data_IF_433109347829
#
_entry.id   IF_433109347829
#
_cell.length_a   1.000
_cell.length_b   1.000
_cell.length_c   1.000
_cell.angle_alpha   90.00
_cell.angle_beta   90.00
_cell.angle_gamma   90.00
#
_symmetry.space_group_name_H-M   'P 1'
#
loop_
_entity.id
_entity.type
_entity.pdbx_description
1 polymer ?
#
# COMPACT_ATOMS: atom_id res chain seq x y z
N UNK A 1 4.53 -20.58 3.41
CA UNK A 1 5.80 -19.93 2.89
C UNK A 1 6.21 -20.57 1.58
N UNK A 2 7.16 -21.54 2.18
CA UNK A 2 7.92 -22.19 0.88
C UNK A 2 7.01 -22.96 -0.03
N UNK A 3 6.17 -23.94 0.50
CA UNK A 3 5.21 -24.11 -0.45
C UNK A 3 4.16 -22.85 -1.31
N UNK A 4 4.08 -22.10 -0.90
CA UNK A 4 3.47 -20.91 -1.36
C UNK A 4 4.26 -20.51 -2.85
N UNK A 5 6.06 -20.35 -2.47
CA UNK A 5 6.70 -19.79 -3.31
C UNK A 5 7.22 -21.15 -4.29
N UNK A 6 6.89 -22.58 -4.02
CA UNK A 6 6.72 -23.33 -4.80
C UNK A 6 5.62 -23.09 -6.28
N UNK A 7 4.43 -23.14 -5.42
CA UNK A 7 3.23 -22.87 -5.96
C UNK A 7 3.70 -21.94 -6.98
N UNK A 8 3.65 -20.67 -6.62
CA UNK A 8 3.77 -19.12 -7.45
C UNK A 8 4.76 -19.75 -8.52
N UNK A 9 6.05 -20.33 -8.68
CA UNK A 9 7.16 -20.67 -9.71
C UNK A 9 6.14 -21.23 -10.50
N UNK A 10 5.57 -22.24 -9.88
CA UNK A 10 4.89 -23.34 -10.96
C UNK A 10 3.47 -22.98 -11.47
N UNK A 11 3.04 -22.06 -10.98
CA UNK A 11 1.99 -21.28 -11.59
C UNK A 11 2.41 -19.58 -12.46
N UNK A 12 3.49 -20.03 -13.31
CA UNK A 12 3.40 -18.92 -14.05
C UNK A 12 2.45 -18.38 -15.15
N UNK A 13 1.67 -17.13 -14.41
CA UNK A 13 0.27 -16.89 -15.21
C UNK A 13 0.33 -15.50 -15.21
N UNK A 14 0.25 -14.49 -16.22
CA UNK A 14 0.76 -12.77 -16.58
C UNK A 14 -0.53 -12.21 -16.02
N UNK A 15 -0.65 -11.42 -14.80
CA UNK A 15 -1.83 -10.90 -14.76
C UNK A 15 -0.90 -9.27 -14.48
N UNK A 16 0.27 -9.24 -14.56
CA UNK A 16 0.70 -7.79 -14.84
C UNK A 16 0.46 -7.06 -15.88
N UNK A 17 0.62 -7.90 -17.19
CA UNK A 17 0.21 -7.33 -18.27
C UNK A 17 -1.11 -6.68 -18.53
N UNK A 18 -2.02 -7.09 -17.27
CA UNK A 18 -3.23 -6.21 -17.70
C UNK A 18 -3.31 -4.79 -17.12
N UNK A 19 -2.39 -4.06 -16.24
CA UNK A 19 -2.26 -3.20 -15.90
C UNK A 19 -1.49 -2.64 -17.09
N UNK A 20 -0.24 -3.00 -17.82
CA UNK A 20 0.49 -2.68 -18.28
C UNK A 20 -0.64 -2.30 -19.67
N UNK A 21 -1.54 -2.61 -20.14
CA UNK A 21 -2.56 -2.60 -21.03
C UNK A 21 -3.32 -1.40 -20.99
N UNK A 22 -3.58 -0.32 -21.87
CA UNK A 22 -3.69 0.65 -21.79
C UNK A 22 -5.90 0.84 -22.20
N UNK A 23 -6.21 -0.59 -22.36
CA UNK A 23 -7.92 -0.85 -22.37
C UNK A 23 -8.48 -0.84 -20.90
N UNK A 24 -8.25 -0.87 -20.19
CA UNK A 24 -8.70 -1.09 -18.68
C UNK A 24 -8.49 0.57 -17.75
N UNK A 25 -7.53 1.32 -18.70
CA UNK A 25 -7.60 2.92 -18.20
C UNK A 25 -8.72 3.79 -18.80
N UNK A 26 -9.69 4.06 -17.84
CA UNK A 26 -10.87 5.47 -18.63
C UNK A 26 -10.27 7.03 -17.80
N UNK A 27 -10.01 7.69 -18.81
CA UNK A 27 -10.14 9.03 -17.84
C UNK A 27 -11.01 9.21 -17.61
N UNK A 28 -11.31 10.03 -16.11
CA UNK A 28 -12.31 10.45 -15.33
C UNK A 28 -13.08 11.70 -16.09
N UNK A 29 -13.92 11.79 -15.68
CA UNK A 29 -15.14 13.01 -16.21
C UNK A 29 -14.75 13.86 -15.51
N UNK A 30 -13.94 14.95 -15.63
CA UNK A 30 -13.93 16.31 -15.23
C UNK A 30 -14.68 16.95 -14.58
N UNK A 31 -15.49 16.74 -13.25
CA UNK A 31 -16.05 18.55 -13.00
C UNK A 31 -15.61 19.94 -12.62
N UNK A 32 -15.87 21.09 -13.40
CA UNK A 32 -14.82 22.24 -12.81
C UNK A 32 -14.39 22.76 -11.78
N UNK A 33 -13.10 22.77 -11.82
CA UNK A 33 -12.13 23.16 -10.93
C UNK A 33 -12.01 24.46 -10.47
N UNK A 34 -12.51 24.96 -9.61
CA UNK A 34 -12.04 26.38 -8.46
C UNK A 34 -11.25 25.76 -7.07
N UNK A 35 -9.58 25.77 -7.39
CA UNK A 35 -8.76 25.64 -6.28
C UNK A 35 -8.43 24.29 -5.92
N UNK A 36 -8.08 23.52 -6.49
CA UNK A 36 -7.67 22.08 -6.49
C UNK A 36 -6.83 21.42 -6.98
N UNK A 37 -5.38 21.79 -7.35
CA UNK A 37 -4.37 21.01 -8.85
C UNK A 37 -3.88 19.67 -7.35
N UNK A 38 -3.73 19.39 -5.91
CA UNK A 38 -3.95 18.29 -5.09
C UNK A 38 -4.13 17.20 -5.40
N UNK A 39 -5.78 17.50 -5.37
CA UNK A 39 -6.18 16.34 -5.03
C UNK A 39 -6.82 15.41 -6.26
N UNK A 40 -6.32 15.18 -7.53
CA UNK A 40 -6.13 14.37 -8.26
C UNK A 40 -4.66 13.75 -8.00
N UNK A 41 -3.88 13.84 -7.78
CA UNK A 41 -2.81 13.65 -7.57
C UNK A 41 -2.26 12.50 -5.82
N UNK A 42 -3.39 13.08 -5.21
CA UNK A 42 -3.68 12.74 -3.66
C UNK A 42 -4.32 11.17 -3.43
N UNK A 43 -3.86 10.45 -2.32
CA UNK A 43 -4.44 9.42 -2.12
C UNK A 43 -5.71 9.97 -0.67
N UNK A 44 -6.68 10.54 -1.23
CA UNK A 44 -7.14 11.56 0.01
C UNK A 44 -8.94 10.79 -0.48
N UNK A 45 -9.50 10.79 0.60
CA UNK A 45 -10.89 10.45 1.01
C UNK A 45 -11.73 11.96 1.60
N UNK A 46 -12.93 11.72 1.57
CA UNK A 46 -13.71 12.89 2.70
C UNK A 46 -13.63 13.11 3.60
N UNK A 47 -12.69 12.35 4.88
CA UNK A 47 -12.14 12.24 5.95
C UNK A 47 -10.77 12.16 6.21
N UNK A 48 -10.34 11.23 5.04
CA UNK A 48 -8.41 11.27 5.51
C UNK A 48 -7.61 10.90 4.54
N UNK A 49 -6.48 11.82 4.20
CA UNK A 49 -5.60 11.59 3.31
C UNK A 49 -3.77 10.86 4.02
N UNK A 50 -3.85 10.04 2.76
CA UNK A 50 -2.51 9.50 3.56
C UNK A 50 -1.41 10.37 2.67
N UNK A 51 -0.32 10.60 3.61
CA UNK A 51 0.29 11.83 3.83
C UNK A 51 1.94 11.05 3.27
N UNK A 52 1.99 9.66 3.43
CA UNK A 52 3.17 9.05 3.25
C UNK A 52 3.11 7.74 4.03
N UNK A 53 3.99 6.75 2.69
CA UNK A 53 4.76 5.36 3.51
C UNK A 53 5.41 5.27 3.35
N UNK A 54 6.49 4.68 3.68
CA UNK A 54 7.66 4.22 3.53
C UNK A 54 7.54 2.45 4.28
N UNK A 55 8.30 1.79 3.55
CA UNK A 55 8.52 0.36 4.32
C UNK A 55 9.72 0.59 4.13
N UNK A 56 11.03 -0.39 5.03
CA UNK A 56 12.09 0.09 4.88
C UNK A 56 13.16 -1.11 5.90
N UNK A 57 14.31 -1.06 5.35
CA UNK A 57 15.35 -2.13 6.14
C UNK A 57 16.62 -1.27 6.72
N UNK A 58 16.95 -0.97 7.92
CA UNK A 58 18.21 -0.32 8.48
C UNK A 58 18.77 -1.54 9.44
N UNK A 59 19.88 -1.50 9.02
CA UNK A 59 21.10 -1.90 10.15
C UNK A 59 21.49 -0.77 11.13
N UNK A 60 21.71 -1.07 12.97
CA UNK A 60 22.22 -0.20 13.62
C UNK A 60 23.12 0.60 13.20
N UNK A 61 22.88 1.84 13.31
CA UNK A 61 23.86 3.20 12.84
C UNK A 61 24.03 3.29 11.22
N UNK A 62 23.87 2.52 10.19
CA UNK A 62 23.57 3.18 9.25
C UNK A 62 22.30 3.42 8.77
N UNK A 63 22.17 4.07 7.47
CA UNK A 63 21.05 4.93 6.73
C UNK A 63 19.93 3.61 6.76
N UNK A 64 18.83 4.65 6.29
CA UNK A 64 17.21 3.72 6.10
C UNK A 64 17.70 2.91 4.87
N UNK A 65 17.39 1.65 3.96
CA UNK A 65 17.36 1.48 3.00
C UNK A 65 16.14 1.42 2.75
N UNK A 66 15.24 2.00 1.85
CA UNK A 66 14.06 2.57 1.67
C UNK A 66 13.40 1.48 0.55
N UNK A 67 12.45 0.66 0.97
CA UNK A 67 12.21 -1.04 -0.19
C UNK A 67 11.14 -0.75 -0.99
N UNK A 68 10.15 0.32 -0.24
CA UNK A 68 8.70 0.98 -0.60
C UNK A 68 8.67 2.34 -0.57
N UNK A 69 8.22 3.42 -0.95
CA UNK A 69 8.25 4.33 -1.08
C UNK A 69 6.57 5.52 -1.80
N UNK A 70 5.34 5.57 -0.96
CA UNK A 70 4.64 6.55 -1.78
C UNK A 70 4.75 7.92 -0.96
N UNK A 71 4.22 8.71 -1.80
CA UNK A 71 4.61 10.32 -1.98
C UNK A 71 2.93 10.67 -1.06
N UNK A 72 3.05 11.52 -0.61
CA UNK A 72 1.88 12.45 -0.29
C UNK A 72 0.85 12.80 -1.83
N UNK A 73 1.91 13.29 -2.67
CA UNK A 73 1.40 13.64 -3.87
C UNK A 73 2.23 13.19 -4.95
N UNK A 74 1.05 12.19 -5.60
CA UNK A 74 2.01 11.21 -7.07
C UNK A 74 2.32 12.59 -7.89
N UNK A 75 3.43 11.95 -8.61
CA UNK A 75 4.02 12.40 -9.68
C UNK A 75 3.01 12.57 -10.98
N UNK A 76 2.49 11.29 -11.49
CA UNK A 76 0.94 11.78 -12.15
C UNK A 76 0.07 11.92 -11.55
N UNK A 77 -1.14 12.38 -12.33
CA UNK A 77 -2.44 12.15 -11.78
C UNK A 77 -3.13 11.01 -11.70
N UNK A 78 -3.82 10.51 -10.50
CA UNK A 78 -4.73 8.92 -10.14
C UNK A 78 -5.55 8.89 -11.28
N UNK A 79 -5.02 7.55 -12.26
CA UNK A 79 -5.88 6.72 -12.72
C UNK A 79 -7.18 6.17 -11.98
N UNK A 80 -7.98 5.75 -13.09
CA UNK A 80 -9.19 4.88 -12.64
C UNK A 80 -9.07 3.56 -12.67
N UNK A 81 -9.16 2.66 -11.65
CA UNK A 81 -8.72 1.27 -12.96
C UNK A 81 -10.36 0.53 -11.83
N UNK A 82 -11.08 -0.56 -12.71
CA UNK A 82 -12.02 -1.72 -12.12
C UNK A 82 -12.00 -2.01 -11.30
N UNK A 83 -12.51 -2.50 -9.98
CA UNK A 83 -12.26 -3.28 -9.17
C UNK A 83 -12.08 -4.59 -9.67
N UNK A 84 -12.95 -5.40 -10.96
CA UNK A 84 -12.96 -6.24 -11.41
C UNK A 84 -12.14 -6.91 -11.76
N UNK A 85 -10.57 -5.57 -12.05
CA UNK A 85 -9.71 -5.97 -12.23
C UNK A 85 -8.66 -7.01 -11.53
N UNK A 86 -9.11 -6.52 -10.16
CA UNK A 86 -8.33 -6.72 -8.69
C UNK A 86 -8.85 -7.86 -8.01
N UNK A 87 -10.34 -7.99 -8.72
CA UNK A 87 -11.27 -9.06 -7.09
C UNK A 87 -10.29 -9.88 -6.94
N UNK A 88 -10.22 -10.73 -7.36
CA UNK A 88 -9.46 -12.24 -7.17
C UNK A 88 -8.07 -12.06 -6.31
N UNK A 89 -7.80 -10.76 -6.55
CA UNK A 89 -6.28 -11.03 -5.74
C UNK A 89 -6.32 -10.62 -4.36
N UNK A 90 -7.40 -10.02 -3.92
CA UNK A 90 -7.89 -9.81 -2.49
C UNK A 90 -9.06 -10.60 -1.82
N UNK A 91 -9.07 -10.55 -0.36
CA UNK A 91 -10.05 -11.32 0.41
C UNK A 91 -11.48 -11.15 -0.07
N UNK A 92 -12.80 -11.72 0.51
CA UNK A 92 -13.89 -11.10 0.16
C UNK A 92 -14.20 -10.02 0.42
N UNK A 93 -13.65 -9.58 1.73
CA UNK A 93 -14.38 -8.68 2.70
C UNK A 93 -13.85 -7.52 2.09
N UNK A 94 -12.97 -7.05 0.64
CA UNK A 94 -12.72 -5.99 -0.23
C UNK A 94 -14.28 -6.01 -0.94
N UNK A 95 -14.75 -6.67 -1.35
CA UNK A 95 -15.85 -6.27 -1.94
C UNK A 95 -16.98 -6.33 -1.24
N UNK A 96 -17.22 -6.44 -0.27
CA UNK A 96 -17.97 -5.83 1.09
C UNK A 96 -17.71 -4.59 1.52
N UNK A 97 -16.40 -4.19 1.94
CA UNK A 97 -16.05 -2.96 1.91
C UNK A 97 -16.50 -1.91 0.49
N UNK A 98 -16.00 -2.49 -0.87
CA UNK A 98 -16.36 -1.71 -2.37
C UNK A 98 -18.29 -1.21 -1.61
N UNK A 99 -19.17 -2.42 -1.26
CA UNK A 99 -20.39 -2.12 -1.30
C UNK A 99 -20.78 -1.07 -0.26
N UNK A 100 -20.30 -0.86 1.00
CA UNK A 100 -20.72 -0.31 2.18
C UNK A 100 -19.88 0.89 2.44
N UNK A 101 -18.51 0.95 1.75
CA UNK A 101 -17.40 1.78 2.24
C UNK A 101 -17.48 3.14 1.53
N UNK A 102 -16.75 3.79 1.82
CA UNK A 102 -16.82 5.61 1.28
C UNK A 102 -16.34 5.32 -0.31
N UNK A 103 -16.99 5.48 -1.25
CA UNK A 103 -17.16 5.87 -3.02
C UNK A 103 -15.68 6.70 -2.49
N UNK A 104 -15.00 7.41 -2.54
CA UNK A 104 -14.00 8.09 -2.92
C UNK A 104 -12.50 7.57 -1.85
N UNK A 105 -12.85 6.57 -1.33
CA UNK A 105 -11.68 6.05 -0.11
C UNK A 105 -11.11 4.51 -0.96
N UNK A 106 -11.23 4.32 -2.28
CA UNK A 106 -10.72 3.09 -2.28
C UNK A 106 -9.62 3.35 -3.13
N UNK A 107 -7.93 2.80 -3.19
CA UNK A 107 -6.92 3.13 -3.91
C UNK A 107 -6.43 1.79 -4.14
N UNK A 108 -5.52 1.64 -5.14
CA UNK A 108 -5.17 0.58 -6.00
C UNK A 108 -3.08 1.46 -6.28
N UNK A 109 -2.73 0.75 -5.74
CA UNK A 109 -1.01 1.11 -5.79
C UNK A 109 -0.20 0.43 -5.98
N UNK A 110 0.38 -0.03 -7.42
CA UNK A 110 1.13 -0.69 -7.55
C UNK A 110 2.84 0.13 -7.14
N UNK A 111 3.59 -0.74 -6.57
CA UNK A 111 4.92 -0.62 -6.16
C UNK A 111 5.97 -1.56 -6.41
N UNK A 112 6.94 -0.75 -7.44
CA UNK A 112 8.24 -1.49 -7.50
C UNK A 112 9.13 -0.91 -6.17
N UNK A 113 9.65 -2.52 -5.79
CA UNK A 113 10.04 -2.08 -4.25
C UNK A 113 11.62 -2.17 -4.59
N UNK A 114 12.40 -1.35 -4.23
CA UNK A 114 14.05 -1.48 -4.13
C UNK A 114 13.99 -2.91 -2.97
N UNK A 115 14.89 -4.59 -3.92
CA UNK A 115 15.52 -5.18 -2.79
C UNK A 115 17.25 -5.48 -2.95
N UNK A 116 17.72 -4.61 -3.74
CA UNK A 116 18.78 -4.76 -3.48
C UNK A 116 19.19 -3.77 -2.88
N UNK A 117 19.57 -5.15 -1.78
CA UNK A 117 20.47 -4.72 -0.43
C UNK A 117 20.69 -5.42 0.13
N UNK A 118 21.65 -5.92 1.55
CA UNK A 118 22.24 -6.78 1.73
C UNK A 118 21.63 -7.51 2.64
N UNK A 119 21.75 -9.10 2.67
CA UNK A 119 20.30 -9.41 3.48
C UNK A 119 22.28 -9.76 4.70
N UNK A 120 22.07 -8.86 5.61
CA UNK A 120 22.69 -9.29 7.21
C UNK A 120 22.20 -10.41 7.77
N UNK A 121 22.84 -10.58 8.86
CA UNK A 121 21.73 -11.49 9.95
C UNK A 121 20.73 -10.79 10.42
N UNK A 122 19.70 -11.78 10.04
CA UNK A 122 18.02 -11.32 10.21
C UNK A 122 17.77 -10.45 11.39
N UNK A 123 18.61 -11.51 12.45
CA UNK A 123 18.79 -10.93 13.62
C UNK A 123 19.17 -8.94 14.17
N UNK A 124 20.16 -8.71 13.24
CA UNK A 124 20.58 -7.31 13.27
C UNK A 124 20.05 -6.60 12.32
N UNK A 125 18.71 -6.71 11.99
CA UNK A 125 18.68 -5.89 10.68
C UNK A 125 16.68 -5.47 11.13
N UNK A 126 17.04 -3.67 11.50
CA UNK A 126 14.96 -3.49 11.65
C UNK A 126 14.09 -3.32 10.56
N UNK A 127 13.44 -4.10 10.45
CA UNK A 127 12.61 -4.32 9.61
C UNK A 127 11.27 -3.51 9.60
N UNK A 128 10.96 -2.05 9.02
CA UNK A 128 9.78 -1.14 9.61
C UNK A 128 9.27 -0.61 8.66
N UNK A 129 7.94 0.14 9.03
CA UNK A 129 6.84 0.51 7.94
C UNK A 129 6.79 2.20 8.91
N UNK A 130 7.08 3.45 8.18
CA UNK A 130 6.27 4.24 8.43
C UNK A 130 5.08 5.12 7.79
N UNK A 131 4.05 5.29 8.53
CA UNK A 131 2.64 5.79 7.48
C UNK A 131 2.10 7.29 8.47
N UNK A 132 2.19 8.01 7.24
CA UNK A 132 1.92 9.62 7.36
C UNK A 132 -0.19 9.20 7.06
N UNK A 133 -0.63 10.08 8.19
CA UNK A 133 -2.36 10.31 7.69
C UNK A 133 -2.77 12.35 7.95
N UNK A 134 -2.79 12.72 7.07
CA UNK A 134 -3.83 14.11 7.60
C UNK A 134 -5.32 14.09 7.90
N UNK A 135 -6.00 14.37 8.83
CA UNK A 135 -7.72 14.66 8.83
C UNK A 135 -7.98 16.16 9.03
N UNK A 136 -8.93 16.27 8.49
CA UNK A 136 -9.73 17.40 9.45
C UNK A 136 -10.48 17.37 10.70
N UNK A 137 -10.77 16.27 11.07
CA UNK A 137 -11.74 15.26 12.57
C UNK A 137 -10.41 14.94 12.99
N UNK A 138 -10.91 15.03 14.55
CA UNK A 138 -10.43 14.62 15.91
C UNK A 138 -11.14 13.02 15.76
N UNK A 139 -10.55 12.39 15.89
CA UNK A 139 -10.62 10.70 16.08
C UNK A 139 -9.26 10.12 15.94
N UNK A 140 -9.55 8.96 17.29
CA UNK A 140 -8.64 7.82 16.73
C UNK A 140 -8.69 7.37 15.43
N UNK A 141 -7.91 6.24 14.68
CA UNK A 141 -7.98 5.23 13.39
C UNK A 141 -7.32 4.13 13.89
N UNK A 142 -7.96 3.23 13.82
CA UNK A 142 -7.59 2.07 13.41
C UNK A 142 -6.91 1.28 12.37
N UNK A 143 -5.55 1.35 11.62
CA UNK A 143 -5.19 0.68 10.71
C UNK A 143 -4.71 -0.84 10.68
N UNK A 144 -5.66 -1.30 9.71
CA UNK A 144 -5.80 -2.75 9.66
C UNK A 144 -4.64 -3.64 8.50
N UNK A 145 -3.48 -3.72 8.63
CA UNK A 145 -2.90 -4.12 7.40
C UNK A 145 -2.84 -5.79 7.18
N UNK A 146 -3.59 -6.08 6.15
CA UNK A 146 -3.34 -7.76 5.80
C UNK A 146 -2.36 -8.08 4.64
N UNK A 147 -1.77 -9.18 5.29
CA UNK A 147 -1.47 -10.03 3.82
C UNK A 147 -1.76 -10.70 3.47
N UNK A 148 -2.14 -10.78 2.04
CA UNK A 148 -2.62 -11.53 1.75
C UNK A 148 -1.62 -12.77 0.57
N UNK A 149 -2.27 -13.91 0.53
CA UNK A 149 -1.80 -15.06 -1.09
C UNK A 149 -2.70 -15.15 -1.98
N UNK A 150 -2.58 -15.77 -2.98
CA UNK A 150 -3.79 -16.03 -3.52
C UNK A 150 -4.95 -15.56 -3.21
N UNK A 151 -5.04 -14.26 -3.10
CA UNK A 151 -6.89 -13.94 -2.93
C UNK A 151 -6.91 -14.12 -1.30
N UNK A 152 -5.91 -14.94 -0.57
CA UNK A 152 -6.69 -15.07 0.99
C UNK A 152 -5.83 -14.42 1.84
N UNK A 153 -6.08 -13.94 3.13
CA UNK A 153 -5.83 -13.25 4.18
C UNK A 153 -4.90 -14.54 4.93
N UNK A 154 -3.21 -14.16 5.23
CA UNK A 154 -2.69 -14.73 5.73
C UNK A 154 -1.94 -14.38 7.09
N UNK A 155 -1.83 -12.92 7.10
CA UNK A 155 -1.75 -12.43 8.52
C UNK A 155 -2.29 -10.89 8.50
N UNK A 156 -2.96 -10.99 9.80
CA UNK A 156 -2.61 -9.45 9.93
C UNK A 156 -2.30 -8.55 10.96
N UNK A 157 -2.17 -7.31 10.66
CA UNK A 157 -1.75 -6.42 11.91
C UNK A 157 -2.61 -5.03 11.97
N UNK A 158 -2.98 -4.85 13.33
CA UNK A 158 -3.74 -3.54 13.91
C UNK A 158 -3.44 -2.70 14.60
N UNK A 159 -3.26 -1.52 13.99
CA UNK A 159 -2.22 -0.64 14.58
C UNK A 159 -3.42 0.63 15.09
N UNK A 160 -3.10 1.53 16.16
CA UNK A 160 -3.85 2.43 16.67
C UNK A 160 -2.90 3.59 16.19
N UNK A 161 -3.77 4.86 16.09
CA UNK A 161 -3.02 6.06 16.36
C UNK A 161 -4.57 7.06 16.33
N UNK A 162 -3.61 8.01 17.37
CA UNK A 162 -4.10 9.33 17.98
C UNK A 162 -3.78 10.37 17.42
N UNK A 163 -4.29 11.50 16.68
CA UNK A 163 -3.87 12.45 16.19
C UNK A 163 -2.97 13.41 17.10
N UNK A 164 -2.21 14.37 16.69
CA UNK A 164 -2.08 15.28 16.99
C UNK A 164 -2.37 16.61 16.47
N UNK A 165 -2.90 17.27 17.04
CA UNK A 165 -3.29 18.65 16.67
C UNK A 165 -2.22 19.60 16.25
N UNK A 166 -2.18 20.19 15.20
CA UNK A 166 -2.07 20.95 14.35
C UNK A 166 -2.39 22.34 13.68
N UNK A 167 -2.35 23.61 14.29
CA UNK A 167 -2.61 24.85 13.80
C UNK A 167 -1.65 25.35 12.59
N UNK A 168 -2.06 25.08 11.47
CA UNK A 168 -1.70 26.30 10.32
C UNK A 168 -2.80 27.05 9.47
N UNK A 169 -2.38 28.14 9.04
CA UNK A 169 -3.18 29.49 8.48
C UNK A 169 -4.55 29.49 9.00
N UNK A 170 -4.61 29.17 10.22
CA UNK A 170 -5.97 28.93 10.69
C UNK A 170 -6.65 28.26 10.16
N UNK A 171 -6.60 27.33 10.08
CA UNK A 171 -7.15 25.72 10.01
C UNK A 171 -6.53 24.55 11.04
N UNK A 172 -7.40 23.66 11.30
CA UNK A 172 -6.75 23.02 12.29
C UNK A 172 -6.61 21.47 11.28
N UNK A 173 -5.68 21.11 11.67
CA UNK A 173 -5.34 19.45 11.00
C UNK A 173 -5.03 18.81 11.90
N UNK A 174 -5.30 17.50 12.30
CA UNK A 174 -5.14 16.08 12.59
C UNK A 174 -4.05 15.35 12.38
N UNK A 175 -3.09 15.16 12.75
CA UNK A 175 -1.59 14.58 11.85
C UNK A 175 -1.75 12.88 12.69
N UNK A 176 -1.56 11.82 11.86
CA UNK A 176 -1.13 10.70 12.54
C UNK A 176 -0.56 10.22 12.02
N UNK A 177 0.89 9.88 12.91
CA UNK A 177 2.31 9.26 12.79
C UNK A 177 2.53 8.23 13.47
N UNK A 178 2.58 7.48 12.56
CA UNK A 178 3.30 6.36 13.36
C UNK A 178 5.01 5.67 12.32
N UNK A 179 5.88 5.89 13.00
CA UNK A 179 7.11 5.46 12.86
C UNK A 179 7.62 4.52 13.85
N UNK A 180 8.83 3.84 13.02
CA UNK A 180 9.76 2.88 13.37
C UNK A 180 8.73 1.61 13.36
N UNK A 181 7.36 1.49 13.03
CA UNK A 181 6.65 0.53 13.46
C UNK A 181 7.11 -1.12 12.57
N UNK A 182 7.48 -2.02 13.76
CA UNK A 182 7.72 -3.22 13.00
C UNK A 182 7.17 -3.78 12.20
N UNK A 183 7.74 -4.61 11.09
CA UNK A 183 6.82 -5.65 10.02
C UNK A 183 6.67 -6.94 10.88
N UNK A 184 6.18 -7.71 10.48
CA UNK A 184 5.67 -8.59 11.19
C UNK A 184 6.71 -9.98 10.86
N UNK A 185 6.81 -10.84 11.78
CA UNK A 185 7.93 -12.04 11.79
C UNK A 185 7.52 -12.88 10.12
N UNK A 186 6.35 -12.52 9.57
CA UNK A 186 6.06 -13.41 8.43
C UNK A 186 6.48 -12.11 7.40
N UNK A 187 6.72 -11.39 7.48
CA UNK A 187 6.74 -10.32 6.60
C UNK A 187 8.43 -10.50 6.26
N UNK A 188 9.25 -10.21 7.30
CA UNK A 188 10.33 -10.41 7.32
C UNK A 188 11.42 -11.50 6.89
N UNK A 189 10.63 -12.88 7.16
CA UNK A 189 10.88 -14.32 6.61
C UNK A 189 10.33 -14.23 5.37
N UNK A 190 9.54 -13.67 4.29
CA UNK A 190 9.01 -13.74 3.41
C UNK A 190 9.64 -12.84 2.50
N UNK A 191 10.35 -11.75 3.11
CA UNK A 191 11.38 -10.59 2.03
C UNK A 191 13.07 -11.58 2.12
N UNK A 192 12.98 -12.29 3.61
CA UNK A 192 14.51 -13.16 3.22
C UNK A 192 14.44 -14.24 2.24
N UNK A 193 13.59 -14.73 1.96
CA UNK A 193 13.04 -15.97 1.19
C UNK A 193 13.18 -15.57 -0.69
N UNK A 194 12.23 -14.15 -0.41
CA UNK A 194 12.45 -13.66 -1.66
C UNK A 194 13.62 -13.27 -2.14
N UNK A 195 14.82 -12.72 -1.32
CA UNK A 195 16.08 -12.52 -1.93
C UNK A 195 17.05 -13.95 -2.14
N UNK A 196 16.44 -14.85 -1.52
CA UNK A 196 17.15 -16.33 -2.19
C UNK A 196 17.23 -16.32 -3.94
N UNK A 197 16.29 -15.78 -4.28
CA UNK A 197 15.76 -15.99 -5.50
C UNK A 197 16.79 -14.89 -6.29
N UNK A 198 17.61 -15.70 -7.31
CA UNK A 198 18.89 -14.91 -7.80
C UNK A 198 18.21 -14.33 -9.38
N UNK A 199 17.22 -14.17 -9.74
CA UNK A 199 16.37 -13.61 -10.88
C UNK A 199 15.07 -13.04 -10.35
N UNK A 200 14.94 -11.80 -10.81
CA UNK A 200 13.84 -10.62 -10.61
C UNK A 200 12.63 -11.24 -11.20
N UNK A 201 12.69 -12.34 -12.09
CA UNK A 201 11.59 -12.46 -12.93
C UNK A 201 11.19 -13.66 -11.61
N UNK A 202 11.56 -14.48 -11.16
CA UNK A 202 11.15 -15.22 -10.04
C UNK A 202 10.71 -14.82 -9.32
N UNK A 203 11.50 -13.42 -8.65
CA UNK A 203 10.90 -13.22 -7.50
C UNK A 203 9.20 -12.14 -7.87
N UNK A 204 8.98 -11.44 -8.94
CA UNK A 204 7.77 -11.12 -9.43
C UNK A 204 6.79 -12.29 -9.99
N UNK A 205 7.45 -12.99 -10.35
CA UNK A 205 6.09 -14.62 -10.26
C UNK A 205 5.56 -14.86 -8.77
N UNK A 206 6.58 -14.80 -7.93
CA UNK A 206 6.07 -15.28 -6.29
C UNK A 206 5.11 -13.74 -5.71
N UNK A 207 5.77 -12.29 -6.45
CA UNK A 207 4.77 -11.28 -5.96
C UNK A 207 3.36 -11.05 -6.91
N UNK A 208 3.44 -12.36 -7.84
CA UNK A 208 1.86 -11.71 -8.26
C UNK A 208 1.21 -12.06 -7.54
N UNK A 209 0.95 -12.82 -7.06
CA UNK A 209 -0.49 -13.59 -6.01
C UNK A 209 0.28 -13.15 -4.59
N UNK A 210 1.18 -12.17 -4.41
CA UNK A 210 1.50 -11.23 -2.81
C UNK A 210 0.92 -9.68 -3.20
N UNK A 211 -0.30 -9.76 -2.28
CA UNK A 211 -1.12 -8.45 -2.10
C UNK A 211 -0.88 -8.59 -0.07
N UNK A 212 -1.13 -7.17 -0.40
CA UNK A 212 -1.31 -6.02 0.91
C UNK A 212 -2.75 -5.41 0.56
N UNK A 213 -3.38 -5.32 1.65
CA UNK A 213 -4.73 -4.79 2.18
C UNK A 213 -4.86 -4.28 3.37
N UNK A 214 -4.89 -2.97 3.15
CA UNK A 214 -5.10 -1.48 4.34
C UNK A 214 -6.66 -1.09 3.96
N UNK A 215 -6.86 -1.04 6.07
CA UNK A 215 -7.99 -0.89 5.67
C UNK A 215 -7.79 0.04 6.89
N UNK A 216 -8.29 1.38 6.63
CA UNK A 216 -8.33 2.34 7.95
C UNK A 216 -9.54 2.73 8.44
N UNK A 217 -10.11 2.82 9.70
CA UNK A 217 -11.38 2.80 10.40
C UNK A 217 -11.31 4.01 11.68
N UNK A 218 -12.31 4.73 11.35
CA UNK A 218 -12.86 5.43 12.67
C UNK A 218 -12.50 4.63 13.72
N UNK A 219 -11.74 4.40 15.02
CA UNK A 219 -11.73 3.38 15.83
C UNK A 219 -12.66 2.78 16.42
N UNK A 220 -13.86 4.29 16.96
CA UNK A 220 -14.65 4.57 17.96
C UNK A 220 -16.08 3.98 17.20
N UNK A 221 -16.11 4.52 16.08
CA UNK A 221 -17.11 4.20 15.21
C UNK A 221 -17.09 2.90 13.93
N UNK A 222 -16.29 2.66 14.30
CA UNK A 222 -15.96 1.28 13.02
C UNK A 222 -16.32 1.63 11.19
N UNK A 223 -16.53 3.06 11.61
CA UNK A 223 -16.27 3.86 10.01
C UNK A 223 -15.89 3.40 9.24
N UNK A 224 -15.29 3.02 7.50
CA UNK A 224 -14.22 2.61 6.65
C UNK A 224 -13.76 4.01 6.32
N UNK A 225 -12.74 4.80 6.78
CA UNK A 225 -12.23 6.05 6.31
C UNK A 225 -11.52 5.58 4.76
N UNK A 226 -10.98 4.64 4.52
CA UNK A 226 -9.78 4.76 3.48
C UNK A 226 -9.50 2.98 3.25
N UNK A 227 -9.16 2.78 2.39
CA UNK A 227 -9.11 1.43 1.68
C UNK A 227 -7.58 1.55 0.80
N UNK A 228 -6.42 0.78 0.55
CA UNK A 228 -5.61 0.84 0.50
C UNK A 228 -5.02 -0.32 -0.16
N UNK A 229 -5.48 -0.76 -1.35
CA UNK A 229 -4.80 -2.03 -2.26
C UNK A 229 -3.50 -1.70 -2.62
N UNK A 230 -2.54 -2.74 -2.08
CA UNK A 230 -1.37 -2.93 -2.95
C UNK A 230 -1.03 -3.86 -3.40
N UNK A 231 -0.32 -3.63 -4.52
CA UNK A 231 0.81 -5.10 -5.59
C UNK A 231 1.94 -4.42 -5.83
N UNK A 232 2.57 -5.82 -5.55
CA UNK A 232 4.29 -5.54 -5.74
C UNK A 232 4.98 -6.00 -6.89
N UNK A 233 5.90 -5.36 -7.35
CA UNK A 233 6.77 -5.57 -8.14
C UNK A 233 8.10 -5.46 -7.99
N UNK A 234 9.36 -6.29 -7.77
CA UNK A 234 10.82 -6.04 -8.02
C UNK A 234 11.14 -4.27 -8.76
N UNK A 235 11.74 -3.36 -8.19
CA UNK A 235 12.02 -2.50 -9.08
C UNK A 235 13.59 -2.85 -9.62
N UNK A 236 13.30 -2.36 -11.59
CA UNK A 236 14.57 -2.90 -12.52
C UNK A 236 15.61 -1.59 -12.13
N UNK A 237 14.98 -0.63 -10.98
CA UNK A 237 16.35 1.00 -10.75
C UNK A 237 16.38 0.36 -9.29
N UNK A 238 17.44 1.45 -8.90
CA UNK A 238 18.35 1.28 -7.37
C UNK A 238 17.18 2.47 -6.67
N UNK A 239 16.02 2.97 -7.35
CA UNK A 239 15.04 4.17 -6.75
C UNK A 239 13.75 2.77 -6.56
N UNK A 240 13.38 2.86 -5.54
CA UNK A 240 11.48 2.47 -5.40
C UNK A 240 10.56 3.58 -6.03
N UNK A 241 9.62 3.41 -6.76
CA UNK A 241 8.59 3.74 -7.07
C UNK A 241 7.38 2.98 -7.06
N UNK A 242 6.26 3.99 -7.04
CA UNK A 242 4.81 3.24 -7.06
C UNK A 242 4.01 3.82 -8.17
N UNK A 243 2.94 3.63 -8.96
CA UNK A 243 1.74 4.56 -9.40
C UNK A 243 0.33 3.74 -8.37
N UNK A 244 -0.40 5.37 -8.42
CA UNK A 244 -1.33 5.21 -7.53
C UNK A 244 -2.75 5.27 -8.34
N UNK A 245 -3.84 4.69 -8.19
CA UNK A 245 -4.73 4.44 -8.91
C UNK A 245 -5.98 4.50 -7.93
N UNK A 246 -7.48 4.96 -8.53
CA UNK A 246 -8.54 5.00 -7.90
C UNK A 246 -9.22 3.74 -8.30
N UNK A 247 -9.97 3.30 -7.37
CA UNK A 247 -10.89 1.88 -7.54
C UNK A 247 -12.13 2.31 -7.96
N UNK A 248 -12.48 1.97 -8.87
CA UNK A 248 -13.90 2.21 -9.35
C UNK A 248 -14.84 0.86 -9.94
N UNK A 249 -16.21 0.93 -9.26
CA UNK A 249 -17.14 -0.08 -9.55
C UNK A 249 -17.70 0.07 -10.92
#
# INVERSE_FOLDING_TARGET
>A
MLHQFAAAISSSNRFVSQLNNPILLRPSPGLPLENGENEEHTMASSKLTLCGLEAYVQKPGDEKHIMLRIPKVADEPLEDVAFDAIRDKYPQILEDLMKNGPSDGFFLVKCWGNVDFEIGNLESMSYAVDSFYDSKYNFDISVSTKVCSFGTQVVEKVEIYSPVEEQKDGSIIYHFSLEGSPMCEYMVRFISELKKLVAHELMNSVLDNFTVLQIVTNKLTGETLMVCCFILEVSPDFDPTCRIYRIVQ
#
